data_IF_776858106753
#
_entry.id   IF_776858106753
#
_cell.length_a   1.000
_cell.length_b   1.000
_cell.length_c   1.000
_cell.angle_alpha   90.00
_cell.angle_beta   90.00
_cell.angle_gamma   90.00
#
_symmetry.space_group_name_H-M   'P 1'
#
loop_
_entity.id
_entity.type
_entity.pdbx_description
1 polymer ?
#
# COMPACT_ATOMS: atom_id res chain seq x y z
N UNK A 1 9.28 -4.85 21.32
CA UNK A 1 8.50 -3.91 20.60
C UNK A 1 8.83 -2.69 20.21
N UNK A 2 8.16 -2.34 18.76
CA UNK A 2 7.02 -2.26 18.43
C UNK A 2 6.85 -1.95 17.04
N UNK A 3 7.43 -3.19 15.91
CA UNK A 3 7.11 -3.35 14.98
C UNK A 3 6.83 -2.28 14.06
N UNK A 4 6.39 -2.71 12.55
CA UNK A 4 5.81 -1.54 11.38
C UNK A 4 4.84 -0.66 12.16
N UNK A 5 4.92 0.71 12.46
CA UNK A 5 3.72 1.71 12.34
C UNK A 5 3.03 2.87 11.43
N UNK A 6 1.94 2.56 11.15
CA UNK A 6 1.53 3.44 10.33
C UNK A 6 0.88 4.72 10.88
N UNK A 7 0.73 6.45 10.47
CA UNK A 7 0.28 7.23 10.97
C UNK A 7 0.18 7.98 10.08
N UNK A 8 -1.18 8.60 10.28
CA UNK A 8 -1.73 10.00 9.15
C UNK A 8 -2.38 11.27 10.04
N UNK A 9 -1.68 12.33 9.31
CA UNK A 9 -2.19 13.21 10.15
C UNK A 9 -3.06 14.52 9.33
N UNK A 10 -4.63 14.88 9.55
CA UNK A 10 -4.96 15.82 9.34
C UNK A 10 -4.63 17.27 9.27
N UNK A 11 -5.16 18.14 8.25
CA UNK A 11 -5.14 19.40 8.44
C UNK A 11 -5.33 20.47 9.80
N UNK A 12 -6.33 19.43 10.36
CA UNK A 12 -6.64 20.07 11.76
C UNK A 12 -5.65 19.60 13.55
N UNK A 13 -4.83 18.77 12.57
CA UNK A 13 -3.69 18.29 13.62
C UNK A 13 -3.82 17.16 14.34
N UNK A 14 -5.00 16.34 13.61
CA UNK A 14 -5.65 14.97 14.46
C UNK A 14 -4.75 13.96 13.79
N UNK A 15 -4.18 13.16 14.45
CA UNK A 15 -2.85 12.06 14.00
C UNK A 15 -3.87 10.35 14.95
N UNK A 16 -3.86 9.56 13.84
CA UNK A 16 -4.22 8.26 14.45
C UNK A 16 -3.37 7.23 13.53
N UNK A 17 -3.11 6.11 14.77
CA UNK A 17 -2.49 4.61 14.01
C UNK A 17 -3.74 4.02 12.75
N UNK A 18 -2.94 3.76 12.03
CA UNK A 18 -3.43 2.79 10.76
C UNK A 18 -3.16 1.97 10.99
N UNK A 19 -3.63 0.78 10.78
CA UNK A 19 -3.10 -0.91 9.82
C UNK A 19 -3.03 -0.84 8.45
N UNK A 20 -3.81 -0.06 7.61
CA UNK A 20 -4.15 0.76 6.37
C UNK A 20 -4.70 2.10 6.46
N UNK A 21 -4.25 2.83 5.09
CA UNK A 21 -5.39 4.36 4.85
C UNK A 21 -4.95 4.71 3.69
N UNK A 22 -5.36 5.55 3.53
CA UNK A 22 -5.09 6.33 2.23
C UNK A 22 -5.23 8.09 2.22
N UNK A 23 -4.93 8.74 1.39
CA UNK A 23 -4.85 10.40 1.51
C UNK A 23 -5.09 10.50 -0.28
N UNK A 24 -5.79 11.81 -0.14
CA UNK A 24 -6.05 12.44 -1.70
C UNK A 24 -7.65 12.37 -2.25
N UNK A 25 -7.71 12.22 -3.89
CA UNK A 25 -8.85 12.21 -4.25
C UNK A 25 -8.96 10.60 -4.23
N UNK A 26 -10.30 10.45 -3.99
CA UNK A 26 -10.72 9.01 -4.02
C UNK A 26 -10.54 8.10 -2.36
N UNK A 27 -10.08 8.90 -1.54
CA UNK A 27 -9.85 8.48 0.04
C UNK A 27 -10.73 7.31 0.33
N UNK A 28 -11.84 7.30 -0.01
CA UNK A 28 -13.44 7.10 0.38
C UNK A 28 -12.92 5.37 -0.09
N UNK A 29 -13.06 5.82 -1.06
CA UNK A 29 -13.15 4.21 -1.93
C UNK A 29 -12.23 3.31 -1.88
N UNK A 30 -10.76 4.03 -1.65
CA UNK A 30 -9.93 3.63 -1.30
C UNK A 30 -9.70 2.95 0.13
N UNK A 31 -10.02 3.59 1.00
CA UNK A 31 -10.51 3.25 2.73
C UNK A 31 -11.39 2.04 2.19
N UNK A 32 -12.82 1.94 1.84
CA UNK A 32 -13.76 1.03 1.25
C UNK A 32 -13.21 -0.47 0.97
N UNK A 33 -12.14 -0.19 -0.28
CA UNK A 33 -11.43 -1.43 -0.74
C UNK A 33 -10.59 -2.14 0.63
N UNK A 34 -9.44 -1.20 0.98
CA UNK A 34 -8.96 -1.72 1.74
C UNK A 34 -9.57 -2.25 3.41
N UNK A 35 -10.60 -1.68 3.86
CA UNK A 35 -11.85 -2.30 4.97
C UNK A 35 -11.79 -4.18 4.62
N UNK A 36 -12.00 -4.26 3.13
CA UNK A 36 -12.45 -5.29 2.88
C UNK A 36 -11.43 -6.62 2.63
N UNK A 37 -9.64 -6.09 2.39
CA UNK A 37 -9.13 -6.71 2.65
C UNK A 37 -8.32 -6.84 3.73
N UNK A 38 -8.35 -6.18 4.56
CA UNK A 38 -7.68 -6.12 6.42
C UNK A 38 -8.89 -6.69 6.95
N UNK A 39 -10.20 -7.26 6.55
CA UNK A 39 -10.99 -8.11 7.19
C UNK A 39 -10.35 -8.89 8.06
N UNK A 40 -10.81 -9.65 9.55
CA UNK A 40 -10.32 -10.92 10.13
C UNK A 40 -8.50 -10.66 10.10
N UNK A 41 -8.25 -9.32 10.40
CA UNK A 41 -6.28 -8.92 10.27
C UNK A 41 -5.54 -10.02 9.59
N UNK A 42 -5.49 -10.03 8.80
CA UNK A 42 -4.97 -11.13 7.92
C UNK A 42 -3.17 -10.57 8.07
N UNK A 43 -2.58 -12.13 8.16
CA UNK A 43 -1.22 -11.65 8.25
C UNK A 43 -0.45 -11.19 7.32
N UNK A 44 -0.42 -10.59 6.66
CA UNK A 44 0.16 -10.19 5.06
C UNK A 44 1.80 -10.43 5.11
N UNK A 45 2.48 -11.58 3.70
CA UNK A 45 3.64 -11.09 3.77
C UNK A 45 4.35 -9.96 2.97
N UNK A 46 5.81 -9.53 2.71
CA UNK A 46 6.10 -8.21 2.01
C UNK A 46 5.36 -8.21 0.86
N UNK A 47 5.51 -8.95 0.09
CA UNK A 47 4.94 -8.98 -1.36
C UNK A 47 3.22 -8.57 -1.42
N UNK A 48 2.57 -9.08 -0.53
CA UNK A 48 1.01 -9.16 -0.40
C UNK A 48 1.09 -7.88 0.36
N UNK A 49 1.80 -7.40 0.87
CA UNK A 49 1.54 -5.79 1.68
C UNK A 49 1.83 -5.17 0.79
N UNK A 50 2.46 -4.98 -0.29
CA UNK A 50 3.10 -4.40 -1.29
C UNK A 50 2.14 -4.56 -2.56
N UNK A 51 1.93 -5.42 -2.97
CA UNK A 51 0.85 -5.85 -3.88
C UNK A 51 -0.53 -5.69 -3.28
N UNK A 52 -0.99 -5.77 -2.30
CA UNK A 52 -2.44 -4.94 -2.00
C UNK A 52 -2.63 -3.47 -2.29
N UNK A 53 -1.18 -2.41 -2.12
CA UNK A 53 -1.41 -1.43 -1.77
C UNK A 53 -1.56 -0.54 -3.19
N UNK A 54 -0.31 -1.54 -4.25
CA UNK A 54 -0.65 -1.01 -5.91
C UNK A 54 -2.34 -1.84 -6.43
N UNK A 55 -2.56 -2.59 -6.02
CA UNK A 55 -3.97 -2.81 -6.35
C UNK A 55 -5.18 -2.37 -5.73
N UNK A 56 -5.23 -1.72 -4.44
CA UNK A 56 -6.33 -0.76 -4.21
C UNK A 56 -5.76 0.64 -4.57
N UNK A 57 -4.87 0.74 -5.03
CA UNK A 57 -4.57 2.07 -6.16
C UNK A 57 -5.00 1.50 -7.65
N UNK A 58 -4.93 0.82 -8.22
CA UNK A 58 -5.61 0.28 -9.70
C UNK A 58 -7.21 0.12 -9.75
N UNK A 59 -7.72 -0.44 -8.37
CA UNK A 59 -9.13 -0.88 -8.40
C UNK A 59 -9.65 0.39 -7.87
N UNK A 60 -9.20 1.86 -7.40
CA UNK A 60 -9.88 3.20 -7.44
C UNK A 60 -9.32 3.52 -8.63
N UNK A 61 -8.96 3.45 -8.98
CA UNK A 61 -8.15 4.56 -10.13
C UNK A 61 -9.09 3.92 -11.90
N UNK A 62 -9.08 2.29 -11.70
CA UNK A 62 -10.15 1.84 -12.74
C UNK A 62 -8.76 1.70 -14.08
N UNK A 63 -7.77 1.96 -13.37
CA UNK A 63 -6.53 2.12 -14.46
C UNK A 63 -4.66 0.87 -14.15
N UNK A 64 -4.59 0.42 -15.05
CA UNK A 64 -3.37 -0.22 -14.63
C UNK A 64 -2.21 0.72 -14.46
N UNK A 65 -1.06 0.13 -13.68
CA UNK A 65 -0.16 1.09 -14.36
C UNK A 65 1.27 0.90 -14.81
N UNK A 66 1.79 1.17 -15.40
CA UNK A 66 3.44 0.63 -15.71
C UNK A 66 4.06 1.25 -14.19
N UNK A 67 5.33 0.48 -14.51
CA UNK A 67 6.46 0.61 -12.92
C UNK A 67 6.36 2.36 -12.85
N UNK A 68 6.65 3.23 -14.53
CA UNK A 68 7.26 4.80 -14.37
C UNK A 68 6.11 5.41 -14.05
N UNK A 69 4.73 4.69 -13.21
CA UNK A 69 3.63 6.25 -13.10
C UNK A 69 3.14 5.98 -11.01
N UNK A 70 3.75 4.90 -10.86
CA UNK A 70 4.01 4.61 -9.45
C UNK A 70 5.22 4.93 -8.85
N UNK A 71 5.36 5.41 -7.66
CA UNK A 71 6.19 5.39 -6.74
C UNK A 71 5.90 4.71 -5.25
N UNK A 72 7.43 3.49 -4.95
CA UNK A 72 6.53 2.46 -3.77
C UNK A 72 8.02 2.74 -2.99
N UNK A 73 7.74 3.32 -1.47
CA UNK A 73 8.58 3.52 -0.35
C UNK A 73 8.02 2.22 0.43
N UNK A 74 8.90 1.51 1.06
CA UNK A 74 9.01 0.45 1.83
C UNK A 74 9.85 1.01 3.66
N UNK A 75 9.09 -0.05 4.42
CA UNK A 75 10.24 0.15 5.24
C UNK A 75 9.82 -1.47 5.97
N UNK A 76 10.72 -2.21 6.53
CA UNK A 76 10.89 -3.12 7.02
C UNK A 76 11.73 -3.85 8.37
N UNK A 77 11.22 -4.78 8.82
CA UNK A 77 11.78 -4.83 10.61
C UNK A 77 13.32 -5.12 10.16
N UNK A 78 13.67 -6.21 9.33
CA UNK A 78 15.20 -6.40 8.54
C UNK A 78 15.28 -5.64 8.61
N UNK A 79 15.15 -4.78 7.64
CA UNK A 79 15.63 -3.38 7.08
C UNK A 79 15.07 -2.10 7.36
N UNK A 80 15.40 -1.67 8.76
CA UNK A 80 14.91 -0.27 9.10
C UNK A 80 14.87 1.15 8.16
N UNK A 81 15.82 1.03 7.60
CA UNK A 81 15.85 2.36 6.52
C UNK A 81 14.66 2.30 5.83
N UNK A 82 14.29 3.41 5.41
CA UNK A 82 13.21 3.82 4.24
C UNK A 82 13.91 3.57 2.79
N UNK A 83 13.06 2.52 2.22
CA UNK A 83 14.09 2.64 0.92
C UNK A 83 12.67 2.71 0.06
N UNK A 84 13.28 3.21 -1.16
CA UNK A 84 12.18 3.43 -2.55
C UNK A 84 12.32 1.99 -3.36
N UNK A 85 11.46 1.75 -3.76
CA UNK A 85 11.40 0.71 -4.97
C UNK A 85 11.99 1.27 -6.07
N UNK A 86 12.94 0.30 -6.84
CA UNK A 86 13.62 0.72 -8.52
C UNK A 86 12.39 0.41 -9.43
N UNK A 87 12.12 0.77 -10.39
CA UNK A 87 11.26 0.22 -11.32
C UNK A 87 11.23 -1.09 -12.04
N UNK A 88 12.24 -1.85 -11.62
CA UNK A 88 12.37 -3.49 -11.94
C UNK A 88 11.71 -4.13 -10.60
N UNK A 89 11.48 -3.42 -9.24
CA UNK A 89 11.43 -4.38 -8.18
C UNK A 89 9.05 -4.13 -8.82
N UNK A 90 8.99 -2.30 -8.99
CA UNK A 90 8.25 -2.20 -9.16
C UNK A 90 7.32 -2.90 -10.28
N UNK A 91 7.99 -3.61 -11.41
CA UNK A 91 7.40 -3.75 -12.57
C UNK A 91 7.28 -5.86 -12.35
N UNK A 92 7.96 -6.32 -11.38
CA UNK A 92 7.83 -7.58 -11.29
C UNK A 92 6.47 -7.49 -9.92
N UNK A 93 6.31 -6.49 -8.94
CA UNK A 93 4.85 -6.79 -8.30
C UNK A 93 3.94 -6.70 -9.54
N UNK A 94 3.80 -5.49 -10.62
CA UNK A 94 3.04 -5.26 -10.99
C UNK A 94 2.55 -6.85 -11.68
N UNK A 95 3.25 -7.40 -12.41
CA UNK A 95 3.16 -8.39 -13.10
C UNK A 95 2.89 -9.64 -12.11
N UNK A 96 3.33 -9.83 -11.48
CA UNK A 96 2.63 -10.65 -10.26
C UNK A 96 1.17 -10.56 -10.00
N UNK A 97 0.52 -8.97 -9.30
CA UNK A 97 -0.95 -9.07 -9.28
C UNK A 97 -1.16 -9.54 -11.05
N UNK A 98 -1.01 -8.99 -11.71
CA UNK A 98 -1.92 -9.20 -13.07
C UNK A 98 -1.91 -10.89 -13.11
N UNK A 99 -0.85 -11.21 -12.57
CA UNK A 99 -1.27 -13.66 -12.82
C UNK A 99 -2.02 -14.10 -11.72
N UNK A 100 -2.34 -13.06 -10.90
CA UNK A 100 -3.13 -13.22 -9.85
C UNK A 100 -4.55 -13.40 -9.68
N UNK A 101 -4.90 -12.04 -10.91
CA UNK A 101 -6.41 -12.10 -11.28
C UNK A 101 -6.66 -12.75 -12.50
#
# INVERSE_FOLDING_TARGET
ENGPKLFKCDPAGHFFGHKATSAGLKEQEAINFLEKKMKNDPDFSYDETVQTAISALQSVLQEDFKASEIEVGVVRRDNPAFQVLTLEEIDEHLTAISERD
#
